data_IF_378691955266
#
_entry.id   IF_378691955266
#
_cell.length_a   1.000
_cell.length_b   1.000
_cell.length_c   1.000
_cell.angle_alpha   90.00
_cell.angle_beta   90.00
_cell.angle_gamma   90.00
#
_symmetry.space_group_name_H-M   'P 1'
#
loop_
_entity.id
_entity.type
_entity.pdbx_description
1 polymer ?
#
# COMPACT_ATOMS: atom_id res chain seq x y z
N UNK A 1 -33.78 -0.06 -22.38
CA UNK A 1 -32.74 -1.28 -23.07
C UNK A 1 -31.16 -0.32 -23.04
N UNK A 2 -30.45 -0.55 -22.11
CA UNK A 2 -28.83 -0.39 -22.17
C UNK A 2 -28.33 -1.51 -22.89
N UNK A 3 -27.97 -1.14 -23.57
CA UNK A 3 -27.27 -2.31 -24.72
C UNK A 3 -25.50 -2.01 -23.90
N UNK A 4 -25.16 -3.16 -23.45
CA UNK A 4 -23.80 -3.01 -23.07
C UNK A 4 -22.69 -2.92 -24.14
N UNK A 5 -22.22 -2.12 -24.63
CA UNK A 5 -21.48 -2.20 -25.80
C UNK A 5 -19.88 -2.74 -25.35
N UNK A 6 -19.45 -3.66 -25.96
CA UNK A 6 -18.54 -4.19 -25.32
C UNK A 6 -17.13 -3.39 -26.38
N UNK A 7 -16.61 -3.04 -25.44
CA UNK A 7 -15.09 -2.26 -25.94
C UNK A 7 -13.67 -3.22 -25.68
N UNK A 8 -13.33 -3.03 -26.86
CA UNK A 8 -11.69 -3.95 -26.93
C UNK A 8 -10.84 -3.21 -26.92
N UNK A 9 -9.79 -3.47 -26.06
CA UNK A 9 -8.50 -2.28 -25.82
C UNK A 9 -7.59 -2.86 -25.69
N UNK A 10 -7.16 -2.88 -27.11
CA UNK A 10 -5.51 -3.69 -27.64
C UNK A 10 -4.54 -2.74 -27.64
N UNK A 11 -4.05 -2.49 -26.08
CA UNK A 11 -2.63 -1.88 -26.21
C UNK A 11 -1.48 -2.08 -26.48
N UNK A 12 -0.95 -1.63 -27.41
CA UNK A 12 0.98 -2.06 -28.01
C UNK A 12 1.76 -2.46 -26.84
N UNK A 13 2.71 -3.63 -27.15
CA UNK A 13 3.22 -4.03 -26.23
C UNK A 13 4.46 -2.96 -25.91
N UNK A 14 4.79 -1.98 -26.49
CA UNK A 14 5.45 -0.63 -26.05
C UNK A 14 4.91 -0.02 -25.04
N UNK A 15 3.34 0.27 -24.82
CA UNK A 15 2.48 1.22 -24.45
C UNK A 15 2.74 0.49 -22.80
N UNK A 16 2.29 -0.76 -23.00
CA UNK A 16 2.51 -1.32 -21.43
C UNK A 16 3.52 -1.45 -21.07
N UNK A 17 4.58 -1.67 -21.57
CA UNK A 17 6.00 -1.22 -20.93
C UNK A 17 6.35 -0.16 -20.68
N UNK A 18 6.13 1.22 -21.65
CA UNK A 18 6.47 2.01 -20.73
C UNK A 18 5.23 2.72 -19.79
N UNK A 19 4.28 2.28 -19.85
CA UNK A 19 3.40 2.20 -18.65
C UNK A 19 3.49 1.78 -17.20
N UNK A 20 4.34 0.26 -17.45
CA UNK A 20 4.67 -0.54 -16.40
C UNK A 20 5.06 0.20 -14.96
N UNK A 21 4.47 0.07 -14.37
CA UNK A 21 4.61 0.52 -12.79
C UNK A 21 5.51 0.27 -11.89
N UNK A 22 5.49 -0.97 -12.07
CA UNK A 22 6.59 -2.42 -11.65
C UNK A 22 7.75 -2.15 -12.09
N UNK A 23 8.63 -1.04 -11.36
CA UNK A 23 10.05 -0.61 -12.09
C UNK A 23 11.19 -0.81 -10.07
N UNK A 24 12.75 -0.67 -10.59
CA UNK A 24 13.07 -0.65 -9.71
C UNK A 24 12.45 0.12 -8.48
N UNK A 25 12.72 0.03 -6.94
CA UNK A 25 12.53 1.10 -5.89
C UNK A 25 14.19 1.94 -6.51
N UNK A 26 13.84 3.38 -5.83
CA UNK A 26 15.37 4.16 -6.02
C UNK A 26 16.41 3.62 -4.93
N UNK A 27 17.37 4.05 -5.18
CA UNK A 27 18.24 3.28 -4.33
C UNK A 27 19.43 4.34 -3.14
N UNK A 28 18.90 5.53 -3.10
CA UNK A 28 19.65 7.13 -2.86
C UNK A 28 18.98 6.23 -0.97
N UNK A 29 20.81 6.66 -0.07
CA UNK A 29 20.01 6.13 0.95
C UNK A 29 19.20 6.49 1.85
N UNK A 30 19.11 8.18 1.05
CA UNK A 30 17.48 8.77 2.06
C UNK A 30 16.16 7.94 2.15
N UNK A 31 15.94 7.99 0.71
CA UNK A 31 14.84 7.31 0.31
C UNK A 31 14.48 5.69 0.98
N UNK A 32 15.82 4.96 0.66
CA UNK A 32 16.07 3.87 1.51
C UNK A 32 15.61 3.73 2.97
N UNK A 33 16.04 4.54 3.41
CA UNK A 33 15.70 4.77 4.90
C UNK A 33 13.89 5.33 5.16
N UNK A 34 13.36 5.89 4.04
CA UNK A 34 11.78 6.39 4.43
C UNK A 34 11.27 5.00 4.02
N UNK A 35 11.90 4.02 3.25
CA UNK A 35 11.30 3.14 3.06
C UNK A 35 10.62 2.02 4.35
N UNK A 36 12.45 1.56 4.61
CA UNK A 36 12.70 1.12 5.99
C UNK A 36 11.71 1.10 7.37
N UNK A 37 11.85 2.91 7.42
CA UNK A 37 10.69 3.33 8.66
C UNK A 37 9.46 2.76 8.90
N UNK A 38 8.76 3.23 6.99
CA UNK A 38 7.43 3.52 7.30
C UNK A 38 7.04 1.66 6.87
N UNK A 39 7.50 1.14 6.52
CA UNK A 39 7.38 -0.29 6.40
C UNK A 39 7.40 -1.15 7.71
N UNK A 40 8.51 -0.46 8.85
CA UNK A 40 8.37 -0.92 9.88
C UNK A 40 7.20 -0.28 10.51
N UNK A 41 6.60 0.88 10.10
CA UNK A 41 5.71 1.66 10.97
C UNK A 41 4.04 0.83 10.78
N UNK A 42 4.13 0.36 9.59
CA UNK A 42 2.96 -0.37 8.61
C UNK A 42 2.86 -1.38 9.96
N UNK A 43 3.74 -2.21 9.69
CA UNK A 43 3.79 -3.84 10.50
C UNK A 43 3.64 -3.64 11.89
N UNK A 44 4.03 -2.99 12.71
CA UNK A 44 3.75 -2.80 14.18
C UNK A 44 2.18 -2.02 14.35
N UNK A 45 1.85 -0.79 13.49
CA UNK A 45 0.68 -0.86 13.93
C UNK A 45 -0.65 -1.81 12.95
N UNK A 46 -0.08 -2.85 12.30
CA UNK A 46 -1.00 -3.99 11.67
C UNK A 46 -1.22 -4.79 12.80
N UNK A 47 0.15 -4.87 13.30
CA UNK A 47 0.20 -6.20 14.50
C UNK A 47 -0.42 -5.58 15.98
N UNK A 48 -0.39 -4.84 16.63
CA UNK A 48 -1.03 -3.81 17.57
C UNK A 48 -2.52 -3.40 17.31
N UNK A 49 -3.05 -2.79 16.03
CA UNK A 49 -4.32 -1.84 16.23
C UNK A 49 -5.33 -2.87 15.45
N UNK A 50 -4.91 -3.48 14.60
CA UNK A 50 -5.55 -4.40 13.38
C UNK A 50 -6.26 -5.97 14.16
N UNK A 51 -7.18 -6.57 13.74
CA UNK A 51 -8.32 -5.92 13.78
C UNK A 51 -8.79 -4.82 14.94
N UNK A 52 -8.30 -5.11 16.44
CA UNK A 52 -8.52 -4.77 17.15
C UNK A 52 -7.16 -4.97 18.13
N UNK A 53 -6.65 -3.70 19.48
CA UNK A 53 -6.04 -4.27 20.37
C UNK A 53 -6.31 -4.89 21.56
N UNK A 54 -5.26 -5.44 21.95
CA UNK A 54 -5.27 -6.32 22.91
C UNK A 54 -5.36 -5.44 24.48
N UNK A 55 -5.84 -5.71 25.69
CA UNK A 55 -5.52 -5.24 26.70
C UNK A 55 -3.72 -5.01 27.07
N UNK A 56 -3.31 -4.02 26.95
CA UNK A 56 -1.78 -4.10 27.48
C UNK A 56 -1.41 -3.91 26.62
N UNK A 57 -1.02 -3.88 25.10
CA UNK A 57 -0.60 -3.40 24.03
C UNK A 57 0.02 -2.20 24.41
N UNK A 58 1.05 -2.04 23.82
CA UNK A 58 2.51 -0.94 23.60
C UNK A 58 2.21 0.61 23.18
N UNK A 59 0.55 1.06 23.59
CA UNK A 59 -0.15 1.97 23.04
C UNK A 59 0.81 3.26 22.70
N UNK A 60 1.90 3.05 23.63
CA UNK A 60 2.84 4.63 23.57
C UNK A 60 3.82 4.09 22.40
N UNK A 61 4.10 3.34 22.47
CA UNK A 61 4.52 3.17 20.67
C UNK A 61 4.22 2.97 19.72
N UNK A 62 2.48 2.89 19.50
CA UNK A 62 1.59 3.05 18.13
C UNK A 62 1.57 4.79 18.20
N UNK A 63 1.46 5.42 19.40
CA UNK A 63 1.43 6.65 19.05
C UNK A 63 2.43 7.81 18.48
N UNK A 64 3.66 7.19 18.90
CA UNK A 64 5.24 7.73 18.26
C UNK A 64 4.83 7.53 16.74
N UNK A 65 4.83 6.06 16.52
CA UNK A 65 4.53 5.76 14.99
C UNK A 65 3.52 6.24 14.19
N UNK A 66 2.54 6.60 14.33
CA UNK A 66 1.68 7.52 13.85
C UNK A 66 1.87 8.82 14.18
N UNK A 67 2.38 9.31 14.86
CA UNK A 67 3.22 10.72 15.20
C UNK A 67 4.03 10.83 14.07
N UNK A 68 5.01 9.83 13.87
CA UNK A 68 5.83 10.36 12.84
C UNK A 68 5.13 10.33 11.22
N UNK A 69 3.91 8.97 11.31
CA UNK A 69 3.53 9.71 9.69
C UNK A 69 3.03 10.87 9.42
N UNK A 70 2.15 11.15 10.59
CA UNK A 70 1.89 12.70 10.64
C UNK A 70 2.69 13.77 10.44
N UNK A 71 4.09 13.74 10.62
CA UNK A 71 4.61 14.53 10.66
C UNK A 71 5.73 14.68 9.19
N UNK A 72 5.80 13.46 8.50
CA UNK A 72 6.83 13.11 7.88
C UNK A 72 6.83 14.09 6.49
N UNK A 73 7.62 14.37 6.07
CA UNK A 73 7.65 15.30 4.85
C UNK A 73 8.46 15.02 3.54
N UNK A 74 9.39 13.84 3.80
CA UNK A 74 9.88 12.68 2.96
C UNK A 74 8.87 11.88 1.95
N UNK A 75 7.62 11.90 2.30
CA UNK A 75 6.77 10.61 2.20
C UNK A 75 6.18 10.96 0.52
N UNK A 76 6.72 10.19 -0.30
CA UNK A 76 6.25 10.16 -1.47
C UNK A 76 5.17 9.27 -2.02
N UNK A 77 4.56 9.71 -3.30
CA UNK A 77 3.57 8.49 -3.46
C UNK A 77 4.30 7.24 -3.50
N UNK A 78 5.16 6.68 -4.14
CA UNK A 78 5.73 5.84 -4.19
C UNK A 78 6.06 4.70 -2.69
N UNK A 79 6.19 5.56 -1.90
CA UNK A 79 6.51 5.40 -0.30
C UNK A 79 5.44 4.97 -0.12
N UNK A 80 3.90 5.54 0.13
CA UNK A 80 3.09 5.13 0.43
C UNK A 80 2.34 3.85 -0.50
N UNK A 81 2.62 4.21 -1.73
CA UNK A 81 1.53 3.22 -2.39
C UNK A 81 2.89 1.76 -1.85
N UNK A 82 4.05 1.59 -2.30
CA UNK A 82 4.57 0.45 -2.28
C UNK A 82 4.81 -0.39 -0.54
N UNK A 83 4.63 0.59 0.51
CA UNK A 83 4.91 0.02 1.67
C UNK A 83 3.23 -0.34 2.19
N UNK A 84 2.32 0.26 1.71
CA UNK A 84 0.98 -0.15 1.80
C UNK A 84 0.23 0.66 3.12
N UNK A 85 1.51 1.47 3.80
CA UNK A 85 1.10 1.92 5.13
C UNK A 85 -0.48 3.10 4.94
N UNK A 86 -0.59 3.21 4.13
CA UNK A 86 -2.05 3.94 3.75
C UNK A 86 -3.32 2.47 4.26
N UNK A 87 -3.08 1.81 3.57
CA UNK A 87 -4.12 0.81 3.55
C UNK A 87 -4.16 0.40 5.54
N UNK A 88 -3.06 0.42 5.91
CA UNK A 88 -3.01 -0.22 7.74
C UNK A 88 -3.64 0.87 8.45
N UNK A 89 -3.50 1.93 7.75
CA UNK A 89 -3.70 3.70 8.78
C UNK A 89 -5.41 3.54 8.68
N UNK A 90 -5.56 3.25 7.03
CA UNK A 90 -7.38 3.36 6.79
C UNK A 90 -7.79 2.36 7.19
N UNK A 91 -7.61 1.09 7.54
CA UNK A 91 -7.76 -0.52 9.08
C UNK A 91 -8.28 0.40 9.92
N UNK A 92 -6.90 0.76 10.55
CA UNK A 92 -7.23 1.08 12.21
C UNK A 92 -8.22 2.68 11.81
N UNK A 93 -8.68 3.33 11.26
CA UNK A 93 -9.74 4.44 10.85
C UNK A 93 -10.96 4.01 11.03
N UNK A 94 -11.10 2.75 10.76
CA UNK A 94 -12.70 2.22 10.69
C UNK A 94 -12.85 1.44 11.75
N UNK A 95 -11.82 1.36 12.93
CA UNK A 95 -12.40 1.08 14.42
C UNK A 95 -13.24 2.02 14.91
N UNK A 96 -13.78 1.45 16.27
CA UNK A 96 -14.57 2.27 16.96
C UNK A 96 -16.29 3.02 17.01
N UNK A 97 -16.54 1.93 15.87
CA UNK A 97 -18.07 1.74 15.36
C UNK A 97 -18.42 0.72 16.12
N UNK A 98 -19.55 1.18 15.77
CA UNK A 98 -20.89 0.09 16.72
C UNK A 98 -20.33 -1.55 16.43
N UNK A 99 -20.19 -1.29 14.65
CA UNK A 99 -20.15 -2.62 13.96
C UNK A 99 -18.30 -3.26 14.17
N UNK A 100 -17.57 -2.31 14.86
CA UNK A 100 -16.00 -2.74 14.81
C UNK A 100 -15.86 -1.95 16.47
N UNK A 101 -16.24 -2.59 17.28
CA UNK A 101 -16.08 -2.32 18.72
C UNK A 101 -14.61 -2.07 19.17
N UNK A 102 -13.43 -1.34 19.91
CA UNK A 102 -12.54 -1.43 20.30
C UNK A 102 -12.53 -1.10 21.67
N UNK A 103 -11.59 -1.73 22.66
CA UNK A 103 -10.91 -1.34 23.93
C UNK A 103 -10.71 -0.31 23.65
N UNK A 104 -11.18 0.85 25.42
CA UNK A 104 -10.48 1.43 25.58
C UNK A 104 -9.26 2.12 25.15
N UNK A 105 -8.80 3.44 24.50
CA UNK A 105 -7.24 3.27 23.81
C UNK A 105 -7.39 4.86 24.45
N UNK A 106 -5.45 4.82 25.18
CA UNK A 106 -5.18 6.04 24.98
C UNK A 106 -4.79 6.90 24.25
N UNK A 107 -4.35 8.34 24.04
CA UNK A 107 -3.72 9.20 22.32
C UNK A 107 -4.98 9.12 21.73
N UNK A 108 -6.01 8.88 21.49
CA UNK A 108 -6.68 8.82 20.45
C UNK A 108 -6.76 8.42 19.05
N UNK A 109 -5.58 6.93 19.07
CA UNK A 109 -5.24 6.58 17.94
C UNK A 109 -6.06 5.94 16.68
N UNK A 110 -7.42 6.22 16.76
CA UNK A 110 -8.29 5.51 16.05
C UNK A 110 -8.98 7.15 15.52
N UNK A 111 -8.68 8.00 16.48
CA UNK A 111 -9.19 9.62 15.69
C UNK A 111 -8.52 9.82 14.84
N UNK A 112 -6.84 10.26 15.33
CA UNK A 112 -5.90 10.60 14.51
C UNK A 112 -5.44 9.54 13.09
N UNK A 113 -6.20 8.46 13.31
CA UNK A 113 -5.71 7.67 11.97
C UNK A 113 -7.11 7.89 10.84
N UNK A 114 -8.50 8.55 11.33
CA UNK A 114 -9.14 8.80 10.54
C UNK A 114 -9.10 10.12 10.29
N UNK A 115 -8.16 11.04 10.67
CA UNK A 115 -8.00 12.20 9.96
C UNK A 115 -6.65 12.37 8.67
N UNK A 116 -5.47 11.30 9.52
CA UNK A 116 -4.72 10.70 8.53
C UNK A 116 -4.89 10.61 7.45
N UNK A 117 -6.13 9.54 7.62
CA UNK A 117 -6.45 8.74 6.61
C UNK A 117 -7.65 9.80 5.64
N UNK A 118 -8.27 10.71 6.19
CA UNK A 118 -8.94 11.84 5.52
C UNK A 118 -7.96 12.62 4.93
N UNK A 119 -6.77 12.83 5.59
CA UNK A 119 -5.51 13.83 4.62
C UNK A 119 -5.21 13.26 3.38
N UNK A 120 -4.79 11.81 3.16
CA UNK A 120 -4.26 11.38 2.76
C UNK A 120 -5.01 11.08 1.08
N UNK A 121 -6.21 10.45 1.37
CA UNK A 121 -7.57 10.41 0.69
C UNK A 121 -7.96 12.21 0.16
N UNK A 122 -7.79 12.99 0.73
CA UNK A 122 -7.71 14.29 -0.28
C UNK A 122 -6.65 14.91 -1.17
N UNK A 123 -5.62 14.82 -0.62
CA UNK A 123 -4.51 14.56 -1.44
C UNK A 123 -4.67 13.66 -2.85
N UNK A 124 -4.89 12.46 -2.86
CA UNK A 124 -5.62 11.41 -3.74
C UNK A 124 -6.57 11.88 -5.27
N UNK A 125 -7.28 12.78 -4.04
CA UNK A 125 -8.72 13.53 -5.69
C UNK A 125 -7.70 14.64 -5.97
N UNK A 126 -6.43 15.46 -5.76
CA UNK A 126 -6.02 16.58 -6.42
C UNK A 126 -5.97 16.40 -8.09
N UNK A 127 -6.22 17.01 -8.68
CA UNK A 127 -5.62 16.93 -10.44
C UNK A 127 -4.63 16.77 -10.95
N UNK A 128 -3.22 16.97 -9.45
CA UNK A 128 -2.30 17.14 -9.72
C UNK A 128 -1.56 15.46 -9.27
N UNK A 129 -2.36 14.52 -8.85
CA UNK A 129 -2.10 12.94 -8.22
C UNK A 129 -1.56 12.91 -9.58
N UNK A 130 -0.15 12.23 -9.21
CA UNK A 130 0.68 11.89 -10.15
C UNK A 130 0.44 10.16 -10.85
N UNK A 131 0.81 9.43 -12.03
CA UNK A 131 0.07 8.23 -12.14
C UNK A 131 1.56 7.27 -12.02
N UNK A 132 1.25 6.14 -11.29
CA UNK A 132 2.10 5.16 -10.77
C UNK A 132 3.78 4.75 -11.50
N UNK A 133 3.75 5.36 -13.21
CA UNK A 133 4.47 4.94 -14.32
C UNK A 133 5.11 6.54 -14.20
N UNK A 134 4.35 7.74 -13.73
CA UNK A 134 5.23 8.73 -14.06
C UNK A 134 6.22 8.95 -12.85
N UNK A 135 7.58 9.92 -12.99
CA UNK A 135 8.64 10.47 -12.87
C UNK A 135 8.00 10.98 -11.31
N UNK A 136 6.98 11.77 -11.32
CA UNK A 136 6.43 12.95 -10.57
C UNK A 136 5.79 12.01 -9.73
N UNK A 137 4.95 10.41 -9.74
CA UNK A 137 4.99 9.57 -8.27
C UNK A 137 5.80 9.00 -7.64
N UNK A 138 7.24 8.81 -8.31
CA UNK A 138 8.08 8.76 -7.15
C UNK A 138 9.22 9.77 -6.47
N UNK A 139 9.02 11.20 -6.90
CA UNK A 139 9.58 12.41 -6.79
C UNK A 139 8.86 13.44 -5.80
N UNK A 140 7.68 13.22 -6.07
CA UNK A 140 6.75 14.19 -5.37
C UNK A 140 6.63 13.71 -4.17
N UNK A 141 7.17 14.65 -2.84
CA UNK A 141 7.16 14.95 -2.29
C UNK A 141 5.70 15.54 -1.22
N UNK A 142 5.01 14.47 -0.08
CA UNK A 142 3.44 14.73 0.26
C UNK A 142 3.60 15.56 1.42
N UNK A 143 2.55 16.80 1.33
CA UNK A 143 2.64 17.79 2.50
C UNK A 143 2.43 17.16 3.66
N UNK A 144 2.79 17.12 4.66
CA UNK A 144 2.47 16.12 5.92
C UNK A 144 1.30 16.89 6.71
N UNK A 145 1.19 15.80 7.67
CA UNK A 145 -0.47 16.44 8.02
C UNK A 145 -0.35 17.35 9.18
N UNK A 146 0.53 17.21 9.71
CA UNK A 146 1.02 18.09 10.76
C UNK A 146 2.32 18.85 11.12
N UNK A 147 2.47 20.30 10.59
CA UNK A 147 3.30 20.99 10.81
C UNK A 147 4.75 21.01 11.57
N UNK A 148 4.21 20.33 12.41
CA UNK A 148 5.81 20.52 14.06
C UNK A 148 6.72 18.96 13.69
N UNK A 149 7.52 19.18 14.05
CA UNK A 149 9.04 18.41 13.43
C UNK A 149 8.47 17.54 14.76
N UNK A 150 8.50 15.59 14.29
CA UNK A 150 8.95 15.11 14.93
C UNK A 150 9.97 13.74 14.47
N UNK A 151 11.26 13.28 15.11
CA UNK A 151 11.85 12.69 15.15
C UNK A 151 11.55 11.38 15.76
N UNK A 152 11.51 9.81 14.64
CA UNK A 152 11.29 8.85 15.18
C UNK A 152 12.87 8.31 15.80
N UNK A 153 12.55 8.36 17.26
CA UNK A 153 13.73 7.53 18.07
C UNK A 153 13.24 5.71 18.22
N UNK A 154 13.80 4.93 18.17
CA UNK A 154 13.86 3.50 18.07
C UNK A 154 14.86 3.12 19.19
N UNK A 155 14.87 2.30 19.85
CA UNK A 155 15.21 1.74 20.94
C UNK A 155 16.37 0.81 20.16
N UNK A 156 17.17 0.00 20.50
CA UNK A 156 18.59 -0.35 19.68
C UNK A 156 17.72 -2.28 19.61
N UNK A 157 16.60 -2.69 19.97
CA UNK A 157 15.80 -3.79 19.61
C UNK A 157 14.81 -3.68 18.67
N UNK A 158 14.29 -2.80 18.81
CA UNK A 158 13.52 -1.98 17.76
C UNK A 158 14.00 -1.59 16.40
N UNK A 159 15.20 -0.96 16.38
CA UNK A 159 16.49 -0.76 15.42
C UNK A 159 16.77 -2.15 14.45
N UNK A 160 16.78 -3.17 15.10
CA UNK A 160 17.32 -4.13 14.84
C UNK A 160 16.11 -5.08 14.07
N UNK A 161 14.77 -5.06 14.49
CA UNK A 161 13.64 -5.85 14.06
C UNK A 161 13.42 -4.90 12.80
N UNK A 162 13.35 -3.65 12.50
CA UNK A 162 13.84 -2.47 11.48
C UNK A 162 14.17 -2.92 10.16
N UNK A 163 15.51 -3.25 10.97
CA UNK A 163 16.45 -3.88 9.87
C UNK A 163 15.95 -5.42 9.48
N UNK A 164 15.91 -5.96 9.91
CA UNK A 164 15.03 -7.52 9.75
C UNK A 164 13.98 -7.81 9.12
N UNK A 165 13.09 -6.45 9.74
CA UNK A 165 11.76 -6.29 9.11
C UNK A 165 11.87 -6.29 7.13
N UNK A 166 12.66 -4.65 7.10
CA UNK A 166 12.97 -4.21 5.94
C UNK A 166 13.62 -5.42 4.87
N UNK A 167 14.74 -5.82 5.22
CA UNK A 167 15.20 -6.84 4.63
C UNK A 167 14.70 -7.64 3.95
N UNK A 168 13.35 -8.32 4.40
CA UNK A 168 12.35 -9.36 4.30
C UNK A 168 11.76 -8.66 3.53
N UNK A 169 11.06 -7.54 3.92
CA UNK A 169 10.07 -7.40 3.16
C UNK A 169 10.89 -6.76 1.49
N UNK A 170 12.19 -6.28 1.44
CA UNK A 170 12.69 -5.69 0.14
C UNK A 170 12.91 -7.12 -0.81
N UNK A 171 13.12 -8.01 -0.01
CA UNK A 171 13.75 -8.94 -1.08
C UNK A 171 12.98 -9.58 -1.47
N UNK A 172 11.32 -9.94 -0.91
CA UNK A 172 9.91 -10.22 -1.33
C UNK A 172 9.61 -9.10 -2.53
N UNK A 173 9.72 -8.33 -2.28
CA UNK A 173 9.53 -6.85 -3.29
C UNK A 173 9.90 -7.27 -4.35
N UNK A 174 11.23 -6.98 -4.30
CA UNK A 174 11.87 -7.25 -5.66
C UNK A 174 12.14 -8.44 -6.33
N UNK A 175 12.09 -9.64 -5.31
CA UNK A 175 11.55 -10.66 -6.26
C UNK A 175 10.59 -10.81 -7.39
N UNK A 176 9.14 -10.13 -6.57
CA UNK A 176 8.31 -9.87 -7.11
C UNK A 176 7.83 -8.55 -8.08
N UNK A 177 8.79 -7.73 -7.90
CA UNK A 177 8.43 -7.13 -9.18
C UNK A 177 9.91 -7.13 -10.56
N UNK A 178 10.69 -7.94 -10.12
CA UNK A 178 11.54 -8.69 -11.21
C UNK A 178 10.87 -9.26 -12.08
N UNK A 179 9.99 -10.23 -11.74
CA UNK A 179 8.90 -11.29 -12.26
C UNK A 179 8.06 -10.47 -12.83
N UNK A 180 7.72 -9.45 -12.55
CA UNK A 180 6.23 -8.69 -13.48
C UNK A 180 7.54 -7.79 -14.13
N UNK A 181 8.58 -7.33 -14.43
CA UNK A 181 8.98 -6.70 -15.83
C UNK A 181 9.34 -7.20 -16.32
N UNK A 182 9.58 -9.22 -16.31
CA UNK A 182 9.17 -10.08 -17.29
C UNK A 182 8.09 -10.24 -17.98
N UNK A 183 6.89 -10.28 -17.03
CA UNK A 183 5.90 -10.90 -17.42
C UNK A 183 5.09 -9.52 -16.82
N UNK A 184 4.98 -8.88 -17.75
CA UNK A 184 4.13 -7.68 -17.72
C UNK A 184 2.78 -7.52 -17.73
N UNK A 185 1.75 -7.52 -16.49
CA UNK A 185 0.47 -7.65 -16.27
C UNK A 185 -0.27 -6.73 -17.25
N UNK A 186 -1.41 -7.44 -17.65
CA UNK A 186 -2.31 -6.60 -18.12
C UNK A 186 -2.86 -5.76 -17.30
N UNK A 187 -3.16 -4.52 -17.46
CA UNK A 187 -3.89 -3.21 -16.78
C UNK A 187 -5.21 -4.26 -16.53
N UNK A 188 -5.61 -3.84 -15.28
CA UNK A 188 -6.88 -4.13 -14.04
C UNK A 188 -7.82 -3.24 -14.84
N UNK A 189 -8.28 -2.45 -15.33
CA UNK A 189 -9.00 -1.30 -15.91
C UNK A 189 -8.19 -0.82 -16.52
N UNK A 190 -9.19 0.63 -17.49
CA UNK A 190 -9.01 1.40 -18.33
C UNK A 190 -10.00 2.98 -17.61
N UNK A 191 -9.38 4.38 -17.34
CA UNK A 191 -10.17 5.08 -17.08
C UNK A 191 -9.99 6.23 -18.78
N UNK A 192 -10.97 7.01 -18.88
CA UNK A 192 -10.80 7.83 -20.04
C UNK A 192 -9.89 8.75 -19.58
N UNK A 193 -9.11 9.65 -20.84
CA UNK A 193 -8.01 10.64 -20.55
C UNK A 193 -8.34 11.95 -21.27
N UNK A 194 -8.47 12.98 -20.56
CA UNK A 194 -8.65 13.90 -20.53
C UNK A 194 -6.88 14.81 -21.49
N UNK A 195 -6.77 15.40 -21.98
CA UNK A 195 -5.74 16.16 -22.54
C UNK A 195 -4.91 16.39 -21.27
N UNK A 196 -5.70 17.67 -20.04
CA UNK A 196 -5.19 18.00 -18.88
C UNK A 196 -4.42 16.87 -18.48
N UNK A 197 -5.06 15.61 -17.95
CA UNK A 197 -4.56 14.72 -17.25
C UNK A 197 -3.22 14.30 -18.10
N UNK A 198 -2.65 14.31 -18.85
CA UNK A 198 -1.66 13.96 -19.59
C UNK A 198 -1.05 15.10 -20.34
N UNK A 199 -0.21 16.06 -19.67
CA UNK A 199 -0.08 16.83 -20.36
C UNK A 199 1.84 16.71 -21.39
N UNK A 200 2.35 15.89 -21.17
CA UNK A 200 3.44 14.84 -22.10
C UNK A 200 2.67 14.72 -23.35
N UNK A 201 3.10 15.18 -24.30
CA UNK A 201 2.64 15.06 -25.87
C UNK A 201 3.30 13.43 -26.16
N UNK A 202 4.16 12.86 -25.83
CA UNK A 202 4.85 11.42 -26.39
C UNK A 202 4.00 10.86 -25.80
N UNK A 203 3.84 10.83 -24.50
CA UNK A 203 2.98 10.24 -23.56
C UNK A 203 1.30 9.91 -24.20
N UNK A 204 0.81 10.96 -24.55
CA UNK A 204 -0.89 11.07 -24.73
C UNK A 204 -0.66 10.33 -26.16
N UNK A 205 0.19 10.57 -27.17
CA UNK A 205 -0.02 9.59 -28.01
C UNK A 205 0.52 8.25 -28.16
N UNK A 206 0.71 7.48 -27.40
CA UNK A 206 1.05 6.00 -27.24
C UNK A 206 -0.37 5.68 -26.07
N UNK A 207 -1.54 6.54 -25.89
CA UNK A 207 -2.66 5.73 -25.31
C UNK A 207 -3.01 5.01 -26.22
N UNK A 208 -3.81 3.86 -25.88
CA UNK A 208 -4.65 3.24 -26.47
C UNK A 208 -5.67 4.01 -27.13
N UNK A 209 -6.03 3.93 -27.93
CA UNK A 209 -7.60 4.46 -28.87
C UNK A 209 -8.14 3.03 -28.38
N UNK A 210 -9.68 3.17 -28.07
CA UNK A 210 -10.64 2.38 -27.78
C UNK A 210 -11.93 2.41 -28.65
N UNK A 211 -12.13 1.04 -29.60
CA UNK A 211 -13.30 1.02 -30.61
C UNK A 211 -14.05 0.76 -29.85
N UNK A 212 -14.91 1.27 -29.85
CA UNK A 212 -16.44 0.62 -29.56
C UNK A 212 -17.18 0.00 -30.66
N UNK A 213 -18.23 -1.45 -30.24
CA UNK A 213 -18.73 -1.93 -31.70
C UNK A 213 -19.99 -1.20 -31.76
N UNK A 214 -19.66 -0.99 -33.28
CA UNK A 214 -21.11 -0.01 -33.77
C UNK A 214 -20.79 1.10 -33.48
N UNK A 215 -19.95 1.91 -33.57
CA UNK A 215 -19.35 3.44 -33.61
C UNK A 215 -19.32 3.78 -34.77
N UNK A 216 -20.15 4.71 -35.55
CA UNK A 216 -19.72 4.77 -36.86
C UNK A 216 -18.69 5.30 -37.63
N UNK A 217 -17.91 5.96 -36.85
CA UNK A 217 -16.29 6.13 -37.25
C UNK A 217 -15.30 5.69 -36.32
N UNK A 218 -14.15 5.67 -36.53
CA UNK A 218 -13.00 5.91 -35.77
C UNK A 218 -12.74 6.93 -34.93
N UNK A 219 -12.87 8.35 -35.69
CA UNK A 219 -12.42 9.59 -35.19
C UNK A 219 -13.93 10.34 -34.69
N UNK A 220 -14.70 9.84 -34.57
CA UNK A 220 -16.18 10.90 -34.20
C UNK A 220 -16.09 11.46 -32.64
N UNK A 221 -14.68 11.65 -32.09
CA UNK A 221 -14.47 12.05 -30.52
C UNK A 221 -13.39 11.09 -30.11
N UNK A 222 -12.17 11.32 -30.68
CA UNK A 222 -11.60 9.69 -30.27
C UNK A 222 -10.84 10.41 -29.11
N UNK A 223 -11.11 9.40 -28.21
CA UNK A 223 -10.87 9.00 -26.62
C UNK A 223 -9.52 8.41 -26.26
N UNK A 224 -8.62 8.85 -26.00
CA UNK A 224 -7.68 8.24 -25.22
C UNK A 224 -7.97 7.37 -23.83
N UNK A 225 -7.45 6.59 -23.41
CA UNK A 225 -7.70 5.77 -22.13
C UNK A 225 -6.18 5.45 -21.78
N UNK A 226 -6.10 5.41 -19.98
CA UNK A 226 -5.51 5.34 -19.31
C UNK A 226 -5.46 4.34 -18.62
N UNK A 227 -4.18 3.21 -18.51
CA UNK A 227 -4.28 1.80 -17.98
C UNK A 227 -4.46 1.83 -16.46
N UNK A 228 -5.02 1.51 -15.49
CA UNK A 228 -5.20 1.17 -14.36
C UNK A 228 -4.80 -0.30 -14.02
N UNK A 229 -3.55 -0.09 -12.77
CA UNK A 229 -2.72 -1.66 -12.88
C UNK A 229 -3.26 -1.59 -10.93
N UNK A 230 -3.28 -2.56 -10.64
CA UNK A 230 -3.65 -2.33 -9.26
C UNK A 230 -2.13 -2.56 -8.75
N UNK A 231 -1.95 -2.78 -7.44
CA UNK A 231 -0.82 -2.79 -6.30
C UNK A 231 -0.03 -3.98 -6.43
N UNK A 232 1.41 -3.61 -6.61
CA UNK A 232 2.10 -4.74 -6.14
C UNK A 232 1.96 -5.69 -5.33
N UNK A 233 1.76 -6.03 -4.09
CA UNK A 233 0.62 -6.84 -3.24
C UNK A 233 -0.19 -7.44 -3.36
N UNK A 234 -0.95 -7.20 -4.58
CA UNK A 234 -2.29 -8.03 -5.26
C UNK A 234 -1.72 -8.69 -6.29
N UNK A 235 -0.28 -8.42 -7.48
CA UNK A 235 -0.24 -9.43 -8.00
C UNK A 235 0.12 -10.62 -8.25
N UNK A 236 -0.05 -11.75 -8.85
CA UNK A 236 0.59 -13.23 -8.40
C UNK A 236 1.56 -13.46 -8.99
N UNK A 237 2.58 -14.13 -8.05
CA UNK A 237 3.87 -14.81 -8.93
C UNK A 237 4.22 -16.28 -8.58
N UNK A 238 4.50 -16.78 -9.33
CA UNK A 238 4.29 -18.46 -9.51
C UNK A 238 4.92 -18.86 -8.59
N UNK A 239 4.81 -20.25 -7.89
CA UNK A 239 5.26 -20.49 -6.77
C UNK A 239 6.53 -21.10 -7.31
N UNK A 240 8.03 -20.39 -6.27
CA UNK A 240 9.20 -20.86 -6.79
C UNK A 240 9.81 -20.15 -8.14
N UNK A 241 9.34 -19.32 -8.53
CA UNK A 241 9.30 -18.07 -9.87
C UNK A 241 10.96 -17.94 -8.77
N UNK A 242 12.10 -17.53 -9.47
CA UNK A 242 12.93 -16.85 -9.57
C UNK A 242 13.68 -15.89 -10.63
N UNK A 243 14.13 -15.12 -11.02
CA UNK A 243 14.98 -13.92 -12.13
C UNK A 243 15.84 -14.89 -12.25
N UNK A 244 15.99 -15.21 -13.28
CA UNK A 244 17.37 -15.95 -14.50
C UNK A 244 18.74 -15.92 -13.61
N UNK A 245 18.86 -14.64 -13.06
CA UNK A 245 20.23 -13.77 -12.88
C UNK A 245 20.10 -13.83 -10.95
N UNK A 246 18.97 -14.11 -10.61
CA UNK A 246 18.96 -14.25 -9.28
C UNK A 246 19.77 -15.49 -8.62
N UNK A 247 20.75 -15.13 -7.40
CA UNK A 247 21.76 -15.38 -6.19
C UNK A 247 21.07 -17.04 -5.97
N UNK A 248 21.54 -18.07 -5.85
CA UNK A 248 20.90 -18.99 -5.38
C UNK A 248 20.07 -19.23 -4.02
N UNK A 249 19.31 -19.73 -3.68
CA UNK A 249 18.33 -20.12 -2.30
C UNK A 249 19.45 -19.97 -1.25
N UNK A 250 19.26 -19.24 -0.49
CA UNK A 250 20.26 -18.88 0.79
C UNK A 250 19.22 -20.04 1.34
N UNK A 251 19.65 -21.32 2.53
CA UNK A 251 19.29 -21.82 3.00
C UNK A 251 19.02 -21.69 4.54
N UNK A 252 17.68 -21.26 5.22
CA UNK A 252 17.87 -21.09 6.11
C UNK A 252 18.51 -22.26 7.39
N UNK A 253 18.72 -21.76 8.17
CA UNK A 253 20.09 -22.75 9.02
C UNK A 253 18.54 -23.18 9.84
N UNK A 254 19.04 -24.56 10.65
CA UNK A 254 18.12 -24.69 11.79
C UNK A 254 17.72 -23.88 13.02
N UNK A 255 18.47 -22.95 13.28
CA UNK A 255 17.93 -21.91 14.26
C UNK A 255 17.46 -20.76 13.64
N UNK A 256 17.29 -20.36 12.54
CA UNK A 256 16.35 -19.47 11.63
C UNK A 256 15.18 -19.95 11.62
N UNK A 257 15.47 -21.49 11.11
CA UNK A 257 13.57 -22.29 10.78
C UNK A 257 13.21 -22.25 12.59
N UNK A 258 13.44 -22.83 13.31
CA UNK A 258 13.08 -22.89 15.04
C UNK A 258 12.51 -21.30 15.07
N UNK A 259 13.50 -19.96 15.15
CA UNK A 259 12.91 -19.29 15.31
C UNK A 259 11.89 -18.79 14.72
N UNK A 260 11.65 -18.62 13.58
CA UNK A 260 10.47 -18.39 12.46
C UNK A 260 8.82 -18.77 12.77
N UNK A 261 9.90 -20.37 13.09
CA UNK A 261 8.29 -21.08 13.64
C UNK A 261 8.06 -20.71 15.06
N UNK A 262 8.77 -20.05 16.01
CA UNK A 262 8.18 -19.59 17.37
C UNK A 262 7.60 -18.08 16.91
N UNK A 263 8.11 -17.33 16.14
CA UNK A 263 7.52 -16.18 15.72
C UNK A 263 6.11 -16.13 15.11
N UNK A 264 6.06 -17.41 14.09
CA UNK A 264 4.45 -17.45 13.58
C UNK A 264 3.72 -18.20 14.71
N UNK A 265 4.24 -18.66 15.46
CA UNK A 265 3.23 -19.66 16.58
C UNK A 265 2.35 -18.39 17.72
N UNK A 266 3.82 -17.16 17.93
CA UNK A 266 3.67 -16.55 18.50
C UNK A 266 2.13 -15.24 17.86
N UNK A 267 2.53 -14.93 16.60
CA UNK A 267 1.77 -13.54 15.56
C UNK A 267 0.18 -14.53 15.49
N UNK A 268 0.22 -15.92 15.08
CA UNK A 268 -1.12 -16.92 15.14
C UNK A 268 -2.02 -16.68 15.93
N UNK A 269 -1.49 -17.06 17.88
CA UNK A 269 -1.82 -16.64 18.89
C UNK A 269 -2.37 -15.65 18.88
N UNK A 270 -1.58 -14.34 19.27
CA UNK A 270 -1.89 -13.45 19.47
C UNK A 270 -3.45 -12.69 18.00
N UNK A 271 -3.40 -13.20 17.02
CA UNK A 271 -4.52 -12.98 15.64
C UNK A 271 -5.57 -13.75 16.18
N UNK A 272 -5.31 -14.52 17.04
CA UNK A 272 -7.04 -15.38 17.01
C UNK A 272 -7.33 -15.07 18.51
N UNK A 273 -6.12 -13.90 19.55
CA UNK A 273 -7.21 -13.74 21.09
C UNK A 273 -7.67 -12.30 20.40
N UNK A 274 -6.88 -11.48 19.36
CA UNK A 274 -7.48 -10.51 18.67
C UNK A 274 -9.29 -10.65 18.20
N UNK A 275 -9.43 -12.19 17.72
CA UNK A 275 -10.72 -11.90 16.52
C UNK A 275 -11.35 -12.50 17.51
N UNK A 276 -10.91 -13.60 18.63
CA UNK A 276 -11.89 -13.71 19.47
C UNK A 276 -12.39 -12.53 20.92
N UNK A 277 -11.35 -11.49 21.27
CA UNK A 277 -11.78 -9.93 21.62
C UNK A 277 -12.65 -9.42 20.72
N UNK A 278 -12.66 -9.44 19.43
CA UNK A 278 -13.54 -8.42 18.79
C UNK A 278 -14.39 -9.39 18.56
N UNK A 279 -15.04 -9.99 18.41
CA UNK A 279 -16.08 -11.37 18.62
C UNK A 279 -16.74 -10.70 19.94
N UNK A 280 -16.52 -11.05 20.90
CA UNK A 280 -16.53 -10.43 22.44
C UNK A 280 -17.62 -9.21 22.49
N UNK A 281 -16.36 -8.21 22.27
CA UNK A 281 -17.08 -6.84 21.98
C UNK A 281 -18.05 -6.21 21.40
N UNK A 282 -18.41 -6.85 20.23
CA UNK A 282 -19.24 -7.00 19.23
C UNK A 282 -20.73 -7.53 19.91
N UNK A 283 -20.43 -8.55 20.53
CA UNK A 283 -22.00 -8.85 21.29
C UNK A 283 -22.18 -8.20 22.51
N UNK A 284 -21.04 -7.63 23.40
CA UNK A 284 -21.44 -6.87 24.11
C UNK A 284 -22.07 -5.64 23.94
N UNK A 285 -21.66 -5.22 22.35
CA UNK A 285 -22.25 -3.61 22.05
C UNK A 285 -23.44 -4.11 21.65
N UNK A 286 -23.69 -5.22 20.81
CA UNK A 286 -25.37 -5.78 20.55
C UNK A 286 -26.38 -5.62 21.50
N UNK A 287 -26.05 -6.45 22.75
CA UNK A 287 -26.74 -6.57 24.04
C UNK A 287 -26.72 -5.01 24.76
N UNK A 288 -26.31 -4.18 24.61
CA UNK A 288 -26.18 -3.20 25.24
C UNK A 288 -27.13 -1.95 24.12
N UNK A 289 -27.18 -2.25 22.71
CA UNK A 289 -28.03 -1.62 22.02
C UNK A 289 -29.60 -1.78 21.92
N UNK A 290 -29.94 -3.42 22.65
CA UNK A 290 -31.10 -3.97 22.53
C UNK A 290 -31.74 -3.67 23.66
N UNK A 291 -31.39 -3.01 24.64
CA UNK A 291 -31.35 -2.39 25.94
C UNK A 291 -32.36 -1.15 25.92
#
# INVERSE_FOLDING_TARGET
>A
MAQTVRATINPSQEFLQRCNPFKDLPNDPDTVNTFREVSYIKIKLQYYLVPTSLPGDDYALCSKLLRSLETRRDLTWLVIDETGVKDTVQAISRRGSPREPIPDEPFELTQRAKDLTAHWTALTKLPEHPRKWETAFRTQRQPPFITEEFKLELDPEETADLEKTYTEWRTRRDEKAAYLKYNTPHPTGYVQATRDQVPVDETWEMLPWVTFEGAASPNDGSRRWLPIYTSLLSQNVPFGWRAPDAPPPREKTKTEKEQWEREYRADNERRERKYALQKKLRKENERRGAE
#
